data_IF_084892598440
#
_entry.id   IF_084892598440
#
_cell.length_a   1.000
_cell.length_b   1.000
_cell.length_c   1.000
_cell.angle_alpha   90.00
_cell.angle_beta   90.00
_cell.angle_gamma   90.00
#
_symmetry.space_group_name_H-M   'P 1'
#
loop_
_entity.id
_entity.type
_entity.pdbx_description
1 polymer ?
#
# COMPACT_ATOMS: atom_id res chain seq x y z
N UNK A 1 0.31 25.18 1.63
CA UNK A 1 0.48 26.55 2.81
C UNK A 1 -0.81 26.92 3.10
N UNK A 2 -0.51 27.10 4.57
CA UNK A 2 -1.69 27.56 5.42
C UNK A 2 -1.40 28.55 6.01
N UNK A 3 -1.39 29.79 5.65
CA UNK A 3 -0.43 30.92 6.90
C UNK A 3 -1.54 31.66 7.31
N UNK A 4 -2.88 31.50 7.48
CA UNK A 4 -3.88 32.01 8.24
C UNK A 4 -3.71 30.95 9.73
N UNK A 5 -3.52 30.21 9.76
CA UNK A 5 -3.26 28.61 10.71
C UNK A 5 -2.22 29.03 11.23
N UNK A 6 -0.96 29.78 11.06
CA UNK A 6 0.16 29.78 11.86
C UNK A 6 0.28 31.33 12.61
N UNK A 7 -0.03 30.41 13.72
CA UNK A 7 -0.20 31.40 14.70
C UNK A 7 0.79 32.10 15.50
N UNK A 8 1.75 31.53 16.03
CA UNK A 8 2.49 31.25 16.64
C UNK A 8 4.49 31.72 16.05
N UNK A 9 4.89 32.58 15.88
CA UNK A 9 5.93 33.16 15.47
C UNK A 9 7.18 32.50 16.42
N UNK A 10 6.71 31.91 17.63
CA UNK A 10 8.02 31.55 18.40
C UNK A 10 8.02 29.86 17.77
N UNK A 11 7.13 29.46 18.10
CA UNK A 11 7.63 27.48 18.08
C UNK A 11 6.41 27.08 17.01
N UNK A 12 6.81 26.13 16.41
CA UNK A 12 5.79 24.87 15.58
C UNK A 12 4.65 25.02 15.75
N UNK A 13 3.41 25.19 14.90
CA UNK A 13 2.53 25.04 15.44
C UNK A 13 1.64 23.78 14.49
N UNK A 14 0.67 22.99 15.52
CA UNK A 14 0.06 21.66 15.15
C UNK A 14 -1.61 22.24 15.18
N UNK A 15 -2.33 21.63 13.57
CA UNK A 15 -2.84 21.31 13.21
C UNK A 15 -3.47 19.79 13.45
N UNK A 16 -4.41 20.31 14.34
CA UNK A 16 -4.81 18.63 14.76
C UNK A 16 -6.56 18.61 13.81
N UNK A 17 -5.64 16.79 13.78
CA UNK A 17 -7.02 16.42 12.56
C UNK A 17 -7.39 17.13 11.10
N UNK A 18 -6.46 17.67 10.75
CA UNK A 18 -6.37 18.47 9.57
C UNK A 18 -6.43 17.66 8.73
N UNK A 19 -6.42 16.50 8.41
CA UNK A 19 -6.30 15.61 7.67
C UNK A 19 -6.63 14.21 8.07
N UNK A 20 -7.75 13.95 7.25
CA UNK A 20 -8.37 12.69 6.54
C UNK A 20 -8.37 11.89 5.78
N UNK A 21 -7.86 10.70 6.14
CA UNK A 21 -7.45 9.73 4.51
C UNK A 21 -8.97 8.89 4.63
N UNK A 22 -9.37 8.60 4.12
CA UNK A 22 -10.77 7.46 3.46
C UNK A 22 -10.32 6.72 2.57
N UNK A 23 -10.26 5.66 2.70
CA UNK A 23 -10.21 4.62 1.61
C UNK A 23 -11.24 3.66 1.15
N UNK A 24 -11.51 3.53 -0.53
CA UNK A 24 -11.77 2.54 -0.93
C UNK A 24 -11.27 1.32 -1.45
N UNK A 25 -11.90 0.33 -0.69
CA UNK A 25 -11.20 -1.48 -0.56
C UNK A 25 -10.09 -1.58 0.49
N UNK A 26 -10.37 -1.25 1.82
CA UNK A 26 -8.98 -1.36 2.74
C UNK A 26 -9.48 -2.50 3.11
N UNK A 27 -8.43 -3.42 3.92
CA UNK A 27 -8.53 -4.60 5.24
C UNK A 27 -9.35 -3.85 6.11
N UNK A 28 -10.21 -3.46 6.71
CA UNK A 28 -10.63 -3.27 8.42
C UNK A 28 -9.87 -2.62 9.32
N UNK A 29 -9.77 -1.21 8.95
CA UNK A 29 -8.92 -0.56 9.85
C UNK A 29 -10.24 0.74 10.41
N UNK A 30 -10.52 0.85 9.57
CA UNK A 30 -11.19 2.55 9.38
C UNK A 30 -10.29 4.07 9.23
N UNK A 31 -11.40 4.61 8.99
CA UNK A 31 -10.94 6.36 8.98
C UNK A 31 -9.35 6.70 9.70
N UNK A 32 -8.14 6.69 9.20
CA UNK A 32 -7.02 7.56 9.28
C UNK A 32 -7.34 9.34 9.63
N UNK A 33 -7.02 9.68 10.95
CA UNK A 33 -6.66 11.16 11.20
C UNK A 33 -5.72 11.63 11.58
N UNK A 34 -4.85 12.30 10.85
CA UNK A 34 -3.52 13.46 10.77
C UNK A 34 -3.28 14.31 11.24
N UNK A 35 -2.71 14.46 12.59
CA UNK A 35 -2.16 16.26 12.71
C UNK A 35 -1.13 16.66 11.26
N UNK A 36 -0.91 17.82 10.84
CA UNK A 36 -0.15 18.40 10.28
C UNK A 36 0.43 19.33 11.52
N UNK A 37 1.86 18.95 11.52
CA UNK A 37 3.15 20.01 11.96
C UNK A 37 3.89 20.90 10.85
N UNK A 38 3.68 22.10 11.45
CA UNK A 38 4.05 23.09 10.89
C UNK A 38 5.66 22.96 10.34
N UNK A 39 6.35 23.21 9.14
CA UNK A 39 7.66 22.57 9.01
C UNK A 39 8.74 23.72 8.94
N UNK A 40 9.27 24.07 10.23
CA UNK A 40 9.43 25.21 11.09
C UNK A 40 8.92 26.38 11.25
N UNK A 41 9.30 27.09 11.79
CA UNK A 41 8.77 28.36 12.90
C UNK A 41 8.54 29.30 11.79
N UNK A 42 6.75 29.71 11.90
CA UNK A 42 6.08 30.64 11.50
C UNK A 42 6.99 30.35 9.90
N UNK A 43 6.51 29.28 9.10
CA UNK A 43 6.96 29.01 7.99
C UNK A 43 5.34 28.75 7.09
N UNK A 44 4.19 28.81 7.79
CA UNK A 44 2.97 28.96 6.83
C UNK A 44 2.87 27.24 5.73
N UNK A 45 4.32 26.53 6.53
CA UNK A 45 4.01 25.38 5.78
C UNK A 45 3.79 23.91 6.79
N UNK A 46 2.73 23.29 6.39
CA UNK A 46 2.49 22.17 7.52
C UNK A 46 2.43 20.90 7.02
N UNK A 47 2.94 19.83 7.77
CA UNK A 47 3.04 18.37 6.95
C UNK A 47 2.69 17.61 7.35
N UNK A 48 2.41 16.41 6.95
CA UNK A 48 1.69 15.37 7.93
C UNK A 48 2.00 14.05 6.63
N UNK A 49 2.75 12.68 6.94
CA UNK A 49 3.58 11.84 6.56
C UNK A 49 2.31 10.45 6.48
N UNK A 50 1.84 10.09 5.14
CA UNK A 50 1.52 8.79 5.00
C UNK A 50 2.54 7.82 4.60
N UNK A 51 2.32 6.50 5.22
CA UNK A 51 3.19 5.61 4.80
C UNK A 51 2.74 4.36 4.47
N UNK A 52 2.66 3.58 3.13
CA UNK A 52 2.25 2.26 3.25
C UNK A 52 2.93 0.93 4.26
N UNK A 53 2.02 0.07 5.25
CA UNK A 53 2.33 -0.88 5.66
C UNK A 53 1.21 -1.84 6.12
N UNK A 54 1.46 -2.91 7.29
CA UNK A 54 0.61 -4.50 7.04
C UNK A 54 -0.69 -3.61 7.75
N UNK A 55 -0.46 -2.88 8.21
CA UNK A 55 -1.83 -2.54 9.21
C UNK A 55 -1.89 -0.96 9.24
N UNK A 56 -2.87 -0.53 9.38
CA UNK A 56 -3.25 1.07 9.91
C UNK A 56 -3.18 1.70 11.16
N UNK A 57 -2.43 2.37 11.50
CA UNK A 57 -2.17 2.94 12.75
C UNK A 57 -2.58 4.21 12.78
N UNK A 58 -2.66 4.88 14.07
CA UNK A 58 -3.45 5.96 14.70
C UNK A 58 -4.93 6.67 13.82
N UNK A 59 -5.79 5.98 13.98
CA UNK A 59 -7.25 6.01 13.51
C UNK A 59 -8.08 7.16 14.27
N UNK A 60 -8.83 7.36 13.18
CA UNK A 60 -9.55 8.54 13.79
C UNK A 60 -9.74 9.23 15.45
N UNK A 61 -10.28 8.03 15.97
CA UNK A 61 -10.58 8.47 17.18
C UNK A 61 -9.21 7.72 18.43
N UNK A 62 -8.38 7.76 17.89
CA UNK A 62 -7.28 6.89 18.94
C UNK A 62 -6.73 8.43 19.91
N UNK A 63 -6.65 8.54 20.98
CA UNK A 63 -6.00 9.41 21.95
C UNK A 63 -4.22 9.70 21.93
N UNK A 64 -3.75 9.13 20.56
CA UNK A 64 -2.33 9.12 20.34
C UNK A 64 -2.32 9.63 19.03
N UNK A 65 -2.70 10.84 18.56
CA UNK A 65 -2.75 11.06 17.21
C UNK A 65 -0.83 11.61 17.10
N UNK A 66 -0.68 11.64 15.71
CA UNK A 66 0.29 11.38 15.49
C UNK A 66 0.60 12.57 13.65
N UNK A 67 1.26 13.28 13.41
CA UNK A 67 1.84 13.97 12.21
C UNK A 67 2.36 12.25 10.98
N UNK A 68 2.30 11.13 11.51
CA UNK A 68 2.21 9.91 10.79
C UNK A 68 1.78 9.09 11.16
N UNK A 69 1.27 8.46 9.94
CA UNK A 69 -0.02 7.29 9.96
C UNK A 69 0.59 6.44 8.79
N UNK A 70 0.11 4.83 8.79
CA UNK A 70 0.31 4.20 8.36
C UNK A 70 -1.06 4.00 7.77
N UNK A 71 -1.15 3.67 6.30
CA UNK A 71 -2.48 2.52 5.79
C UNK A 71 -1.98 1.40 5.30
N UNK A 72 -2.60 0.14 5.54
CA UNK A 72 -2.73 -1.08 5.06
C UNK A 72 -3.37 -0.49 3.38
N UNK A 73 -2.69 -0.99 2.11
CA UNK A 73 -3.23 -0.74 0.87
C UNK A 73 -3.68 -2.10 0.13
N UNK A 74 -4.64 -2.64 -0.57
CA UNK A 74 -4.48 -3.80 -1.42
C UNK A 74 -4.24 -3.12 -2.93
N UNK A 75 -3.75 -3.99 -4.12
CA UNK A 75 -3.44 -3.94 -5.05
C UNK A 75 -4.97 -3.29 -5.99
N UNK A 76 -4.51 -2.31 -6.48
CA UNK A 76 -5.83 -1.89 -7.07
C UNK A 76 -6.44 -0.79 -6.16
N UNK A 77 -6.12 -0.70 -5.14
CA UNK A 77 -6.65 0.48 -3.95
C UNK A 77 -6.38 1.62 -3.87
N UNK A 78 -7.26 2.77 -3.51
CA UNK A 78 -7.32 4.40 -3.36
C UNK A 78 -7.79 4.59 -2.32
N UNK A 79 -6.79 5.37 -2.21
CA UNK A 79 -6.92 6.67 -0.35
C UNK A 79 -7.24 7.89 -0.79
N UNK A 80 -8.30 8.13 -0.59
CA UNK A 80 -8.53 9.68 -0.55
C UNK A 80 -7.93 10.24 0.50
N UNK A 81 -7.44 11.11 0.46
CA UNK A 81 -6.49 12.38 1.43
C UNK A 81 -7.61 14.03 0.92
N UNK A 82 -8.41 14.23 2.67
CA UNK A 82 -8.81 15.05 2.69
C UNK A 82 -8.03 16.20 3.48
N UNK A 83 -7.98 17.27 3.26
CA UNK A 83 -7.10 18.34 3.93
C UNK A 83 -8.86 18.96 4.20
N UNK A 84 -8.66 19.33 5.02
CA UNK A 84 -10.11 20.94 5.67
C UNK A 84 -9.23 21.54 6.43
N UNK A 85 -9.45 23.12 5.31
CA UNK A 85 -9.40 23.95 6.31
C UNK A 85 -10.40 24.76 7.18
N UNK A 86 -10.18 25.44 8.15
CA UNK A 86 -11.50 25.87 9.10
C UNK A 86 -11.52 27.81 9.01
N UNK A 87 -10.02 27.73 8.84
CA UNK A 87 -9.71 29.51 8.46
C UNK A 87 -9.41 30.13 7.59
N UNK A 88 -9.48 31.42 7.19
CA UNK A 88 -10.43 32.14 7.40
C UNK A 88 -11.95 31.93 7.07
N UNK A 89 -11.98 31.14 5.87
CA UNK A 89 -13.13 30.67 5.21
C UNK A 89 -13.05 29.08 5.28
N UNK A 90 -13.86 28.23 5.62
CA UNK A 90 -14.11 26.75 5.59
C UNK A 90 -14.03 26.35 4.03
N UNK A 91 -12.44 25.27 3.70
CA UNK A 91 -12.36 24.83 2.58
C UNK A 91 -11.83 23.65 2.58
N UNK A 92 -12.32 22.44 1.33
CA UNK A 92 -11.92 21.23 2.04
C UNK A 92 -10.97 20.94 0.13
N UNK A 93 -9.99 20.62 0.24
CA UNK A 93 -9.12 20.08 -0.79
C UNK A 93 -8.98 18.09 -0.88
N UNK A 94 -9.48 17.82 -1.74
CA UNK A 94 -9.21 16.21 -1.69
C UNK A 94 -8.32 15.88 -2.72
N UNK A 95 -7.95 14.22 -2.84
CA UNK A 95 -6.58 14.31 -3.32
C UNK A 95 -7.28 12.45 -3.36
N UNK A 96 -6.69 12.07 -5.07
CA UNK A 96 -6.53 10.30 -4.49
C UNK A 96 -5.32 10.08 -4.86
N UNK A 97 -5.63 9.19 -4.32
CA UNK A 97 -3.91 8.38 -4.60
C UNK A 97 -4.36 7.14 -4.84
N UNK A 98 -3.67 6.36 -5.53
CA UNK A 98 -3.69 4.88 -6.09
C UNK A 98 -2.31 3.99 -6.02
N UNK A 99 -2.59 2.73 -5.34
CA UNK A 99 -1.40 2.22 -4.52
C UNK A 99 -1.78 0.78 -5.54
N UNK A 100 -0.30 0.50 -5.94
CA UNK A 100 -0.06 -0.97 -6.48
C UNK A 100 1.62 -1.64 -5.58
N UNK A 101 0.77 -2.55 -4.43
CA UNK A 101 1.66 -2.92 -3.45
C UNK A 101 1.00 -4.32 -3.61
N UNK A 102 1.56 -5.49 -3.41
CA UNK A 102 1.13 -7.11 -3.21
C UNK A 102 2.04 -7.61 -2.68
N UNK A 103 1.75 -8.08 -1.75
CA UNK A 103 2.58 -9.31 -1.04
C UNK A 103 2.63 -10.36 -2.37
N UNK A 104 3.78 -11.34 -2.25
CA UNK A 104 3.56 -11.95 -3.19
C UNK A 104 2.65 -12.97 -2.83
N UNK A 105 1.77 -13.67 -3.88
CA UNK A 105 1.06 -14.70 -3.19
C UNK A 105 1.07 -15.54 -4.42
N UNK A 106 1.04 -16.80 -3.49
CA UNK A 106 1.59 -17.97 -4.34
C UNK A 106 -0.02 -19.17 -3.93
N UNK A 107 -0.59 -19.46 -5.01
CA UNK A 107 -1.82 -20.19 -5.01
C UNK A 107 -1.42 -21.19 -5.85
N UNK A 108 -2.13 -22.80 -5.25
CA UNK A 108 -2.24 -23.81 -6.05
C UNK A 108 -3.69 -24.09 -6.23
N UNK A 109 -4.25 -24.39 -7.50
CA UNK A 109 -5.52 -24.90 -7.70
C UNK A 109 -5.89 -25.98 -7.31
N UNK A 110 -5.25 -26.89 -6.55
CA UNK A 110 -5.15 -28.11 -6.14
C UNK A 110 -4.49 -28.54 -4.44
N UNK A 111 -5.04 -28.97 -3.80
CA UNK A 111 -4.32 -29.34 -2.60
C UNK A 111 -3.93 -30.94 -3.19
N UNK A 112 -4.17 -31.61 -3.60
CA UNK A 112 -4.18 -32.94 -4.26
C UNK A 112 -4.12 -33.60 -6.03
N UNK A 113 -3.01 -33.68 -6.14
CA UNK A 113 -3.58 -34.25 -7.92
C UNK A 113 -3.03 -35.51 -8.07
N UNK A 114 -4.33 -36.65 -8.56
CA UNK A 114 -4.25 -37.77 -9.17
C UNK A 114 -2.45 -38.24 -10.41
N UNK A 115 -2.67 -39.24 -10.25
CA UNK A 115 -1.14 -39.58 -11.60
C UNK A 115 -1.73 -39.17 -12.02
N UNK A 116 -1.01 -38.73 -13.44
CA UNK A 116 -1.13 -37.85 -14.85
C UNK A 116 -2.09 -36.14 -14.41
N UNK A 117 -2.07 -36.12 -13.44
CA UNK A 117 -2.74 -34.64 -13.29
C UNK A 117 -1.73 -33.68 -12.90
N UNK A 118 -2.08 -32.08 -12.81
CA UNK A 118 -1.41 -31.45 -13.20
C UNK A 118 -1.72 -30.12 -11.70
N UNK A 119 -1.24 -29.72 -11.29
CA UNK A 119 -1.44 -28.34 -10.77
C UNK A 119 -0.96 -27.20 -11.06
N UNK A 120 -2.10 -26.11 -11.02
CA UNK A 120 -1.32 -24.74 -11.49
C UNK A 120 -1.20 -23.98 -10.32
N UNK A 121 0.32 -23.29 -10.40
CA UNK A 121 0.77 -22.61 -9.36
C UNK A 121 0.77 -21.32 -9.94
N UNK A 122 -0.58 -20.06 -9.41
CA UNK A 122 -0.13 -18.92 -9.73
C UNK A 122 0.75 -18.47 -8.74
N UNK A 123 1.94 -16.94 -9.26
CA UNK A 123 2.04 -16.07 -7.88
C UNK A 123 1.86 -15.03 -8.56
N UNK A 124 1.67 -14.10 -7.36
CA UNK A 124 1.48 -12.73 -7.91
C UNK A 124 2.21 -11.66 -7.17
N UNK A 125 3.03 -11.12 -7.85
CA UNK A 125 4.45 -10.03 -7.22
C UNK A 125 4.13 -8.97 -8.53
N UNK A 126 3.49 -7.98 -8.05
CA UNK A 126 3.78 -7.03 -9.11
C UNK A 126 5.11 -6.43 -8.75
N UNK A 127 5.72 -6.43 -8.04
CA UNK A 127 7.18 -5.78 -7.89
C UNK A 127 8.47 -6.24 -8.68
N UNK A 128 8.37 -7.64 -9.28
CA UNK A 128 9.49 -8.71 -10.13
C UNK A 128 9.31 -8.44 -11.05
N UNK A 129 8.35 -7.79 -11.65
CA UNK A 129 8.46 -7.63 -13.09
C UNK A 129 9.34 -5.97 -13.59
N UNK A 130 10.90 -6.48 -13.62
CA UNK A 130 11.73 -5.49 -13.71
C UNK A 130 11.51 -4.19 -15.36
N UNK A 131 10.80 -4.81 -16.15
CA UNK A 131 10.38 -4.37 -17.00
C UNK A 131 9.08 -4.87 -18.16
N UNK A 132 7.89 -3.23 -17.59
CA UNK A 132 7.02 -2.93 -17.57
C UNK A 132 6.19 -3.42 -19.07
N UNK A 133 7.35 -3.39 -20.27
CA UNK A 133 7.51 -3.81 -21.50
C UNK A 133 7.10 -5.25 -22.15
N UNK A 134 7.83 -6.35 -21.15
CA UNK A 134 8.23 -7.78 -21.99
C UNK A 134 7.32 -8.47 -20.68
N UNK A 135 7.37 -9.50 -21.20
CA UNK A 135 7.01 -11.08 -20.19
C UNK A 135 8.14 -11.10 -19.54
N UNK A 136 8.29 -11.34 -17.94
CA UNK A 136 9.56 -11.74 -17.34
C UNK A 136 9.15 -13.33 -17.24
N UNK A 137 10.60 -13.89 -17.22
CA UNK A 137 10.28 -15.56 -16.62
C UNK A 137 11.43 -15.93 -15.42
N UNK A 138 10.74 -15.91 -14.61
CA UNK A 138 10.62 -15.85 -12.98
C UNK A 138 11.43 -17.37 -12.80
N UNK A 139 12.94 -17.77 -12.61
CA UNK A 139 13.60 -18.94 -12.25
C UNK A 139 13.77 -19.17 -10.70
N UNK A 140 13.20 -19.85 -9.92
CA UNK A 140 13.51 -20.60 -8.69
C UNK A 140 12.77 -19.57 -7.73
N UNK A 141 11.52 -18.94 -7.98
CA UNK A 141 10.81 -18.42 -7.04
C UNK A 141 9.86 -18.90 -6.29
N UNK A 142 9.61 -20.16 -6.67
CA UNK A 142 8.88 -21.11 -6.13
C UNK A 142 9.66 -22.69 -6.34
N UNK A 143 9.23 -23.60 -5.43
CA UNK A 143 10.25 -24.76 -5.19
C UNK A 143 8.87 -25.81 -4.30
N UNK A 144 8.58 -26.80 -4.86
CA UNK A 144 8.36 -27.88 -4.45
C UNK A 144 9.48 -29.18 -3.40
N UNK A 145 8.96 -28.68 -2.18
CA UNK A 145 10.09 -29.61 -1.19
C UNK A 145 9.64 -31.05 -0.61
N UNK A 146 9.75 -32.12 -1.38
CA UNK A 146 9.35 -33.11 -0.55
C UNK A 146 10.06 -33.98 0.49
N UNK A 147 11.51 -33.00 0.35
CA UNK A 147 12.39 -33.63 1.41
C UNK A 147 13.61 -32.69 1.17
N UNK A 148 14.29 -32.69 2.56
CA UNK A 148 15.89 -31.68 2.32
C UNK A 148 16.50 -32.56 1.35
N UNK A 149 16.43 -33.53 0.52
CA UNK A 149 17.19 -33.82 -0.55
C UNK A 149 16.45 -34.17 -2.19
N UNK A 150 15.21 -33.55 -1.92
CA UNK A 150 14.00 -33.89 -3.26
C UNK A 150 13.15 -32.55 -3.15
N UNK A 151 14.15 -31.58 -3.88
CA UNK A 151 13.74 -30.45 -4.83
C UNK A 151 12.96 -29.84 -5.96
N UNK A 152 12.13 -29.62 -6.16
CA UNK A 152 11.88 -29.51 -7.51
C UNK A 152 11.22 -27.75 -7.69
N UNK A 153 12.23 -27.24 -8.77
CA UNK A 153 12.28 -25.96 -8.88
C UNK A 153 11.18 -25.62 -9.90
N UNK A 154 10.26 -24.98 -9.51
CA UNK A 154 8.92 -24.42 -10.05
C UNK A 154 9.83 -23.32 -11.68
N UNK A 155 8.84 -23.40 -12.67
CA UNK A 155 9.45 -22.13 -13.56
C UNK A 155 8.11 -21.35 -13.27
N UNK A 156 8.64 -20.02 -13.37
CA UNK A 156 7.14 -19.02 -14.00
C UNK A 156 7.09 -18.03 -14.82
N UNK A 157 5.77 -18.11 -15.64
CA UNK A 157 6.11 -17.31 -16.67
C UNK A 157 4.82 -16.17 -16.48
N UNK A 158 5.34 -14.75 -16.88
CA UNK A 158 3.91 -13.65 -16.91
C UNK A 158 3.41 -13.98 -17.76
N UNK A 159 1.93 -13.40 -17.20
CA UNK A 159 0.76 -13.87 -18.16
C UNK A 159 0.86 -12.56 -19.11
N UNK A 160 1.49 -11.81 -18.91
CA UNK A 160 1.77 -10.30 -19.79
C UNK A 160 2.20 -9.83 -19.34
N UNK A 161 2.63 -8.43 -20.33
CA UNK A 161 3.49 -7.49 -19.90
C UNK A 161 2.48 -6.51 -18.50
N UNK A 162 3.36 -5.88 -17.36
CA UNK A 162 3.03 -5.47 -16.60
C UNK A 162 1.60 -5.90 -15.79
N UNK A 163 1.57 -7.14 -15.80
CA UNK A 163 0.44 -8.39 -14.91
C UNK A 163 0.87 -8.23 -13.66
N UNK A 164 1.71 -8.55 -13.04
CA UNK A 164 2.34 -9.06 -11.75
C UNK A 164 2.08 -10.28 -11.32
N UNK A 165 1.26 -10.99 -12.51
CA UNK A 165 0.89 -12.21 -12.62
C UNK A 165 2.07 -13.43 -13.30
N UNK A 166 2.27 -14.84 -12.97
CA UNK A 166 2.94 -15.37 -13.40
C UNK A 166 2.44 -16.82 -13.01
N UNK A 167 2.42 -17.83 -13.95
CA UNK A 167 1.64 -19.03 -14.40
C UNK A 167 2.85 -19.98 -14.70
N UNK A 168 2.95 -21.51 -13.90
CA UNK A 168 3.63 -22.75 -14.67
C UNK A 168 3.05 -22.82 -15.71
N UNK A 169 4.38 -23.15 -16.53
CA UNK A 169 3.45 -23.57 -17.72
C UNK A 169 2.87 -24.66 -17.74
N UNK A 170 1.93 -24.94 -18.76
CA UNK A 170 1.63 -26.63 -19.05
C UNK A 170 2.23 -27.52 -19.73
N UNK A 171 3.19 -28.14 -19.25
CA UNK A 171 4.18 -29.16 -19.86
C UNK A 171 3.19 -30.00 -20.88
#
# INVERSE_FOLDING_TARGET
>A
MDADRDANAASEDTLTTAIKVTALGYYAGGDLALDMKENGVNSGTFLATIKTGTTTTVGADSGTRSNIGAIKTLQGGTATVVYTDTAPDASTITKMLSFSSCDATLVFDAEFCTVGSYAVVTHVDAEENEDATKVDILLNHAVIETSSLNRAWIKLEETGADTGRSRAPSW
#
